data_IF_425366830537
#
_entry.id   IF_425366830537
#
_cell.length_a   1.000
_cell.length_b   1.000
_cell.length_c   1.000
_cell.angle_alpha   90.00
_cell.angle_beta   90.00
_cell.angle_gamma   90.00
#
_symmetry.space_group_name_H-M   'P 1'
#
loop_
_entity.id
_entity.type
_entity.pdbx_description
1 polymer ?
#
# COMPACT_ATOMS: atom_id res chain seq x y z
N UNK A 1 -23.81 8.80 -12.90
CA UNK A 1 -23.74 7.71 -12.04
C UNK A 1 -22.65 7.95 -11.01
N UNK A 2 -22.72 9.08 -10.92
CA UNK A 2 -21.16 10.04 -9.99
C UNK A 2 -21.18 10.34 -8.40
N UNK A 3 -22.15 9.93 -7.64
CA UNK A 3 -22.42 10.32 -6.18
C UNK A 3 -22.32 8.84 -5.87
N UNK A 4 -22.09 7.72 -5.58
CA UNK A 4 -22.39 6.45 -4.99
C UNK A 4 -20.67 6.15 -4.06
N UNK A 5 -19.96 6.85 -5.21
CA UNK A 5 -18.33 6.52 -4.17
C UNK A 5 -17.64 7.39 -3.13
N UNK A 6 -19.00 8.54 -3.25
CA UNK A 6 -18.50 9.98 -2.36
C UNK A 6 -18.53 9.36 -1.05
N UNK A 7 -19.46 8.14 -0.66
CA UNK A 7 -19.23 8.25 0.99
C UNK A 7 -18.85 7.22 1.75
N UNK A 8 -17.54 6.96 2.47
CA UNK A 8 -17.64 5.97 3.52
C UNK A 8 -16.63 5.08 3.04
N UNK A 9 -15.22 4.85 3.70
CA UNK A 9 -14.36 3.77 3.64
C UNK A 9 -14.38 3.60 5.16
N UNK A 10 -15.06 3.13 5.94
CA UNK A 10 -14.48 3.09 7.26
C UNK A 10 -13.37 1.67 7.42
N UNK A 11 -12.79 1.30 6.27
CA UNK A 11 -11.85 0.47 6.24
C UNK A 11 -10.51 1.09 6.98
N UNK A 12 -10.60 2.54 6.44
CA UNK A 12 -9.57 3.19 6.94
C UNK A 12 -9.43 3.68 8.80
N UNK A 13 -10.78 3.76 9.04
CA UNK A 13 -11.39 3.73 10.62
C UNK A 13 -10.85 2.37 11.58
N UNK A 14 -10.82 1.20 10.86
CA UNK A 14 -10.62 0.03 11.42
C UNK A 14 -9.53 -0.10 11.64
N UNK A 15 -8.15 0.22 10.75
CA UNK A 15 -7.00 0.52 10.19
C UNK A 15 -6.31 1.15 11.32
N UNK A 16 -6.60 2.02 11.44
CA UNK A 16 -6.58 2.86 12.40
C UNK A 16 -6.49 2.58 13.91
N UNK A 17 -7.36 1.80 14.56
CA UNK A 17 -7.92 1.30 15.38
C UNK A 17 -7.01 -0.01 15.66
N UNK A 18 -6.62 -1.15 15.17
CA UNK A 18 -5.50 -1.87 14.70
C UNK A 18 -4.00 -1.10 15.20
N UNK A 19 -3.90 -0.41 14.47
CA UNK A 19 -2.39 0.33 14.84
C UNK A 19 -2.07 0.62 15.74
N UNK A 20 -2.73 1.29 16.54
CA UNK A 20 -2.73 2.70 18.37
C UNK A 20 -2.41 0.95 19.11
N UNK A 21 -2.68 0.00 18.69
CA UNK A 21 -2.68 -1.53 19.37
C UNK A 21 -1.66 -2.46 19.85
N UNK A 22 -0.64 -2.32 18.30
CA UNK A 22 0.28 -3.37 18.22
C UNK A 22 1.98 -2.45 17.85
N UNK A 23 2.47 -2.26 18.67
CA UNK A 23 4.25 -1.66 18.16
C UNK A 23 4.38 -1.73 16.88
N UNK A 24 4.12 -3.23 16.55
CA UNK A 24 4.85 -4.31 15.76
C UNK A 24 4.27 -3.83 14.29
N UNK A 25 3.14 -3.19 14.44
CA UNK A 25 1.92 -2.41 13.50
C UNK A 25 3.25 -1.05 12.70
N UNK A 26 3.95 -0.67 13.52
CA UNK A 26 4.65 0.50 12.55
C UNK A 26 5.74 0.40 11.83
N UNK A 27 6.40 -1.65 11.47
CA UNK A 27 7.20 -1.44 10.25
C UNK A 27 5.85 -1.81 9.10
N UNK A 28 6.38 -1.43 8.33
CA UNK A 28 5.43 -1.84 6.92
C UNK A 28 5.43 -3.50 6.96
N UNK A 29 4.76 -3.84 6.31
CA UNK A 29 4.79 -5.39 6.50
C UNK A 29 5.26 -5.81 5.71
N UNK A 30 6.27 -6.83 6.66
CA UNK A 30 7.41 -7.89 5.86
C UNK A 30 7.16 -9.09 4.53
N UNK A 31 7.67 -9.37 4.80
CA UNK A 31 7.20 -10.93 3.70
C UNK A 31 7.77 -12.32 5.02
N UNK A 32 6.69 -12.66 4.73
CA UNK A 32 6.92 -13.97 5.81
C UNK A 32 6.59 -15.20 5.13
N UNK A 33 7.62 -16.15 4.93
CA UNK A 33 7.42 -17.38 4.99
C UNK A 33 8.42 -17.74 3.20
N UNK A 34 8.64 -18.86 3.05
CA UNK A 34 9.67 -19.50 1.90
C UNK A 34 8.78 -20.13 1.32
N UNK A 35 9.27 -20.24 -0.15
CA UNK A 35 9.04 -21.33 -1.25
C UNK A 35 9.81 -21.38 -1.62
N UNK A 36 10.20 -23.06 -2.39
CA UNK A 36 11.10 -22.82 -3.56
C UNK A 36 10.57 -22.80 -4.89
N UNK A 37 8.81 -22.99 -4.91
CA UNK A 37 8.46 -22.88 -6.09
C UNK A 37 7.46 -21.48 -6.90
N UNK A 38 8.01 -21.20 -8.17
CA UNK A 38 6.97 -19.98 -8.50
C UNK A 38 5.62 -19.94 -7.66
N UNK A 39 4.78 -21.01 -8.26
CA UNK A 39 3.73 -20.61 -7.39
C UNK A 39 3.47 -20.59 -5.99
N UNK A 40 4.34 -21.21 -5.17
CA UNK A 40 4.45 -20.44 -3.98
C UNK A 40 4.53 -18.80 -3.93
N UNK A 41 5.79 -18.48 -4.59
CA UNK A 41 5.77 -16.74 -4.33
C UNK A 41 4.68 -16.02 -5.16
N UNK A 42 3.80 -17.07 -5.75
CA UNK A 42 2.47 -16.14 -6.24
C UNK A 42 1.32 -16.10 -5.02
N UNK A 43 1.34 -17.25 -4.15
CA UNK A 43 0.86 -17.10 -3.01
C UNK A 43 1.22 -16.02 -2.04
N UNK A 44 2.82 -16.18 -1.98
CA UNK A 44 3.71 -15.32 -1.03
C UNK A 44 3.15 -13.41 -1.42
N UNK A 45 3.05 -13.72 -2.87
CA UNK A 45 2.57 -12.06 -2.90
C UNK A 45 1.07 -11.59 -2.51
N UNK A 46 0.36 -12.52 -2.59
CA UNK A 46 -1.44 -12.45 -2.57
C UNK A 46 -1.32 -12.13 -1.15
N UNK A 47 -0.81 -13.18 -0.45
CA UNK A 47 -0.70 -12.72 1.10
C UNK A 47 0.25 -11.69 1.97
N UNK A 48 0.77 -11.36 1.25
CA UNK A 48 1.61 -10.10 1.41
C UNK A 48 0.86 -8.80 1.42
N UNK A 49 -0.02 -8.73 -0.02
CA UNK A 49 -0.32 -7.34 -0.48
C UNK A 49 -2.05 -7.56 0.69
N UNK A 50 -2.19 -8.19 0.71
CA UNK A 50 -3.99 -8.63 1.42
C UNK A 50 -3.72 -8.52 2.62
N UNK A 51 -2.39 -8.99 3.36
CA UNK A 51 -1.99 -8.80 5.06
C UNK A 51 -1.33 -7.26 5.01
N UNK A 52 -0.86 -6.76 3.89
CA UNK A 52 -0.15 -5.45 4.40
C UNK A 52 -0.99 -4.12 4.87
N UNK A 53 -1.41 -4.19 6.49
CA UNK A 53 -2.06 -2.70 6.44
C UNK A 53 -1.88 -1.62 5.92
N UNK A 54 -0.21 -1.49 5.53
CA UNK A 54 -0.11 -0.46 4.98
C UNK A 54 -0.65 -0.05 3.44
N UNK A 55 -0.24 -1.39 2.97
CA UNK A 55 -0.78 -1.62 1.22
C UNK A 55 -1.96 -1.25 1.18
N UNK A 56 -2.83 -1.97 2.00
CA UNK A 56 -4.84 -1.18 2.07
C UNK A 56 -4.55 -0.22 2.97
N UNK A 57 -4.19 0.61 3.41
CA UNK A 57 -4.35 2.43 3.79
C UNK A 57 -4.42 2.90 2.42
N UNK A 58 -3.35 2.37 1.62
CA UNK A 58 -2.57 3.38 0.69
C UNK A 58 -3.57 3.38 -0.59
N UNK A 59 -4.02 2.13 -0.90
CA UNK A 59 -4.73 1.63 -1.88
C UNK A 59 -6.11 1.90 -1.48
N UNK A 60 -7.04 2.06 -0.36
CA UNK A 60 -7.79 2.56 0.29
C UNK A 60 -8.07 4.00 0.43
N UNK A 61 -6.61 4.48 0.74
CA UNK A 61 -6.60 6.09 0.30
C UNK A 61 -6.64 6.45 -0.58
N UNK A 62 -6.16 6.11 -1.91
CA UNK A 62 -6.05 6.80 -3.26
C UNK A 62 -7.50 6.22 -3.98
N UNK A 63 -8.37 5.77 -3.41
CA UNK A 63 -9.55 4.57 -4.11
C UNK A 63 -10.78 6.28 -3.57
N UNK A 64 -10.71 6.36 -2.36
CA UNK A 64 -11.25 7.27 -1.99
C UNK A 64 -10.85 8.12 -2.72
N UNK A 65 -9.51 9.48 -2.76
CA UNK A 65 -9.40 10.37 -3.48
C UNK A 65 -9.83 10.60 -4.91
N UNK A 66 -9.58 8.99 -5.38
CA UNK A 66 -9.73 9.34 -6.78
C UNK A 66 -11.16 9.05 -6.98
N UNK A 67 -12.20 8.76 -6.18
CA UNK A 67 -13.73 9.25 -6.12
C UNK A 67 -14.78 7.89 -7.22
N UNK A 68 -14.24 7.66 -8.16
CA UNK A 68 -14.27 6.95 -9.72
C UNK A 68 -13.69 5.93 -9.49
N UNK A 69 -14.35 4.50 -10.17
CA UNK A 69 -13.30 3.16 -10.08
C UNK A 69 -12.39 3.67 -11.04
N UNK A 70 -12.96 3.93 -12.52
CA UNK A 70 -11.84 4.09 -13.33
C UNK A 70 -10.61 5.15 -12.80
N UNK A 71 -11.11 5.84 -12.17
CA UNK A 71 -9.59 6.73 -11.98
C UNK A 71 -9.05 5.87 -10.72
N UNK A 72 -9.36 5.22 -10.15
CA UNK A 72 -9.00 4.43 -8.53
C UNK A 72 -7.86 3.43 -9.41
N UNK A 73 -8.44 2.96 -10.24
CA UNK A 73 -7.84 1.51 -10.55
C UNK A 73 -6.51 2.42 -11.99
N UNK A 74 -6.83 3.33 -12.86
CA UNK A 74 -5.12 4.09 -13.55
C UNK A 74 -4.36 4.35 -12.00
N UNK A 75 -5.07 5.01 -11.20
CA UNK A 75 -3.34 5.08 -9.76
C UNK A 75 -2.76 4.19 -9.47
N UNK A 76 -4.06 3.33 -9.14
CA UNK A 76 -2.82 2.10 -9.23
C UNK A 76 -2.56 1.34 -9.72
N UNK A 77 -2.71 1.19 -11.01
CA UNK A 77 -1.91 0.63 -12.08
C UNK A 77 -0.78 1.09 -12.29
N UNK A 78 -0.90 2.79 -12.12
CA UNK A 78 0.41 3.42 -12.28
C UNK A 78 1.32 3.12 -11.14
N UNK A 79 0.78 2.94 -9.67
CA UNK A 79 1.50 2.71 -8.72
C UNK A 79 2.47 1.97 -8.51
N UNK A 80 1.59 0.47 -9.32
CA UNK A 80 1.74 -0.81 -9.49
C UNK A 80 2.98 -0.88 -10.69
N UNK A 81 2.64 0.10 -11.56
CA UNK A 81 3.89 -0.09 -12.91
C UNK A 81 5.57 0.25 -12.25
N UNK A 82 5.08 1.45 -11.34
CA UNK A 82 6.44 2.20 -10.75
C UNK A 82 7.32 1.57 -9.76
N UNK A 83 5.99 -0.08 -9.29
CA UNK A 83 6.73 -0.80 -8.19
C UNK A 83 7.42 -1.87 -8.93
N UNK A 84 6.60 -2.41 -9.90
CA UNK A 84 7.31 -3.90 -10.39
C UNK A 84 8.50 -3.30 -11.29
N UNK A 85 8.92 -1.86 -11.89
CA UNK A 85 9.87 -1.58 -12.42
C UNK A 85 11.42 -1.68 -11.20
N UNK A 86 10.92 -0.59 -10.13
CA UNK A 86 11.89 -0.79 -9.10
C UNK A 86 12.35 -2.19 -8.57
N UNK A 87 11.01 -2.70 -8.04
CA UNK A 87 10.92 -4.30 -7.68
C UNK A 87 12.23 -5.30 -8.45
N UNK A 88 11.96 -5.00 -9.33
CA UNK A 88 12.78 -6.12 -10.55
C UNK A 88 14.15 -5.69 -11.29
N UNK A 89 14.12 -4.19 -10.89
CA UNK A 89 15.76 -3.60 -11.14
C UNK A 89 16.71 -3.62 -10.24
N UNK A 90 15.88 -3.15 -8.54
CA UNK A 90 16.49 -3.11 -7.74
C UNK A 90 16.99 -5.19 -7.34
N UNK A 91 16.17 -5.91 -7.61
CA UNK A 91 16.77 -7.37 -7.53
C UNK A 91 17.50 -7.60 -8.50
N UNK A 92 17.68 -7.25 -9.79
CA UNK A 92 18.54 -7.58 -10.76
C UNK A 92 19.98 -7.00 -10.42
N UNK A 93 20.06 -5.70 -10.16
CA UNK A 93 21.27 -4.80 -9.77
C UNK A 93 21.69 -4.96 -8.62
N UNK A 94 21.18 -5.81 -8.20
CA UNK A 94 21.40 -6.08 -5.83
C UNK A 94 21.69 -4.78 -5.73
N UNK A 95 20.69 -4.35 -5.25
CA UNK A 95 20.36 -2.97 -4.57
C UNK A 95 19.88 -3.08 -3.54
N UNK A 96 21.15 -2.75 -2.12
CA UNK A 96 20.53 -3.16 -1.13
C UNK A 96 20.46 -1.36 -0.05
N UNK A 97 19.40 -1.42 0.08
CA UNK A 97 18.90 0.06 0.46
C UNK A 97 18.66 -0.35 1.88
N UNK A 98 18.92 0.84 2.98
CA UNK A 98 17.99 0.04 4.21
C UNK A 98 16.72 0.44 4.20
N UNK A 99 15.91 -1.06 4.97
CA UNK A 99 14.87 -1.05 4.84
C UNK A 99 13.61 0.13 6.19
N UNK A 100 14.65 -0.12 6.65
CA UNK A 100 13.63 1.07 7.70
C UNK A 100 13.62 2.40 7.00
N UNK A 101 14.61 2.96 6.23
CA UNK A 101 14.44 4.48 5.51
C UNK A 101 13.14 4.16 4.74
N UNK A 102 13.06 3.01 3.69
CA UNK A 102 11.76 2.97 2.52
C UNK A 102 10.17 2.88 3.76
N UNK A 103 10.26 1.83 4.89
CA UNK A 103 9.28 2.43 5.52
C UNK A 103 8.73 3.41 6.16
N UNK A 104 9.98 4.12 6.04
CA UNK A 104 9.54 5.39 6.96
C UNK A 104 8.83 6.69 5.74
N UNK A 105 9.62 6.38 4.60
CA UNK A 105 8.98 6.93 2.60
C UNK A 105 7.86 5.61 2.23
N UNK A 106 7.41 4.94 2.89
CA UNK A 106 6.25 4.36 2.98
C UNK A 106 4.89 5.40 3.44
N UNK A 107 5.43 5.26 4.57
CA UNK A 107 4.55 5.73 6.13
C UNK A 107 4.14 7.12 5.78
N UNK A 108 4.98 8.08 5.16
CA UNK A 108 5.28 9.02 4.79
C UNK A 108 3.74 9.24 3.74
N UNK A 109 3.92 8.29 2.62
CA UNK A 109 2.67 8.62 1.50
C UNK A 109 1.75 8.39 1.78
N UNK A 110 1.54 7.49 2.96
CA UNK A 110 -0.11 7.74 3.67
C UNK A 110 -0.94 9.43 4.18
N UNK A 111 0.58 9.81 4.72
CA UNK A 111 0.53 11.17 5.55
C UNK A 111 -0.03 12.30 3.86
N UNK A 112 0.78 11.52 3.06
CA UNK A 112 0.56 12.56 2.17
C UNK A 112 -0.33 12.80 1.39
N UNK A 113 -1.19 11.06 0.78
CA UNK A 113 -2.47 10.67 0.14
C UNK A 113 -3.67 11.36 1.50
N UNK A 114 -2.98 11.52 2.63
CA UNK A 114 -4.30 12.43 3.75
C UNK A 114 -4.37 13.48 3.90
N UNK A 115 -3.52 13.95 3.44
CA UNK A 115 -3.25 15.92 3.34
C UNK A 115 -3.91 15.91 2.26
N UNK A 116 -3.72 15.33 1.09
CA UNK A 116 -4.16 16.02 0.15
C UNK A 116 -5.84 15.28 -0.13
N UNK A 117 -5.94 14.50 0.90
CA UNK A 117 -7.62 14.38 1.06
C UNK A 117 -8.59 15.00 1.60
N UNK A 118 -7.51 15.57 2.31
CA UNK A 118 -8.21 16.90 3.33
C UNK A 118 -8.29 18.08 3.08
N UNK A 119 -7.48 18.75 2.14
CA UNK A 119 -7.56 20.19 1.55
C UNK A 119 -8.10 19.82 0.18
N UNK A 120 -8.27 18.97 0.15
CA UNK A 120 -9.48 18.62 -1.16
C UNK A 120 -8.37 17.68 -2.57
N UNK A 121 -9.48 17.23 -3.37
CA UNK A 121 -9.24 16.49 -4.83
C UNK A 121 -7.75 17.57 -6.01
N UNK A 122 -7.20 16.57 -5.91
CA UNK A 122 -5.74 17.08 -6.49
C UNK A 122 -6.67 17.96 -8.11
N UNK A 123 -6.59 19.22 -8.34
CA UNK A 123 -6.52 20.13 -9.37
C UNK A 123 -6.20 19.67 -10.79
N UNK A 124 -4.95 19.09 -10.56
CA UNK A 124 -4.09 18.61 -11.65
C UNK A 124 -3.85 16.69 -11.44
N UNK A 125 -4.38 15.85 -11.93
CA UNK A 125 -4.32 14.30 -11.90
C UNK A 125 -3.45 14.01 -12.56
N UNK A 126 -2.18 14.48 -13.23
CA UNK A 126 -1.21 14.25 -14.23
C UNK A 126 -0.31 14.35 -12.59
N UNK A 127 -0.06 15.17 -12.45
CA UNK A 127 0.88 15.50 -11.09
C UNK A 127 0.54 14.19 -10.09
N UNK A 128 -0.82 14.43 -9.74
CA UNK A 128 -0.62 13.70 -8.39
C UNK A 128 -0.76 12.17 -8.93
N UNK A 129 -0.92 11.33 -10.29
CA UNK A 129 -0.05 10.21 -10.88
C UNK A 129 1.31 10.10 -10.95
N UNK A 130 2.40 11.23 -11.18
CA UNK A 130 3.73 11.37 -10.62
C UNK A 130 3.56 11.20 -9.32
N UNK A 131 2.95 11.95 -8.50
CA UNK A 131 3.23 11.36 -7.03
C UNK A 131 3.22 9.68 -7.05
N UNK A 132 2.00 9.60 -7.34
CA UNK A 132 1.58 8.18 -6.68
C UNK A 132 2.63 6.93 -7.40
N UNK A 133 3.40 7.37 -8.93
CA UNK A 133 4.61 6.78 -9.23
C UNK A 133 5.46 6.10 -8.66
N UNK A 134 5.90 7.93 -7.91
CA UNK A 134 6.89 7.94 -7.22
C UNK A 134 6.85 6.83 -6.09
N UNK A 135 5.80 6.79 -4.94
CA UNK A 135 5.62 6.01 -4.30
C UNK A 135 5.59 4.53 -4.37
N UNK A 136 5.08 4.32 -5.94
CA UNK A 136 5.21 3.11 -6.49
C UNK A 136 6.66 2.74 -6.27
N UNK A 137 7.52 3.78 -6.93
CA UNK A 137 8.98 3.26 -7.13
C UNK A 137 9.91 3.43 -6.20
N UNK A 138 9.40 3.84 -4.97
CA UNK A 138 10.19 3.57 -3.33
C UNK A 138 9.71 2.62 -3.13
N UNK A 139 8.56 2.01 -2.77
CA UNK A 139 8.53 0.42 -2.16
C UNK A 139 8.71 -0.54 -3.10
N UNK A 140 8.94 -0.64 -4.30
CA UNK A 140 9.37 -1.80 -4.82
C UNK A 140 10.97 -1.94 -4.38
N UNK A 141 11.76 -0.62 -4.37
CA UNK A 141 13.19 -0.66 -3.75
C UNK A 141 13.05 -1.46 -2.24
N UNK A 142 12.33 -0.80 -1.56
CA UNK A 142 12.06 -1.77 -0.21
C UNK A 142 11.76 -3.31 0.26
N UNK A 143 11.05 -3.35 -1.15
CA UNK A 143 10.22 -5.23 -0.83
C UNK A 143 11.56 -5.66 -1.85
N UNK A 144 12.56 -5.36 -2.51
CA UNK A 144 13.54 -5.89 -3.31
C UNK A 144 14.41 -6.47 -2.44
N UNK A 145 14.75 -5.45 -1.25
CA UNK A 145 16.04 -5.86 0.14
C UNK A 145 15.57 -6.51 0.80
N UNK A 146 14.04 -6.86 1.24
CA UNK A 146 13.31 -7.59 2.11
C UNK A 146 13.71 -8.99 1.46
N UNK A 147 13.13 -8.94 0.10
CA UNK A 147 13.07 -10.45 -0.73
C UNK A 147 14.23 -11.19 -1.13
N UNK A 148 15.61 -10.17 -0.51
CA UNK A 148 16.72 -10.59 -0.99
C UNK A 148 17.01 -11.20 0.32
N UNK A 149 16.67 -10.68 1.25
CA UNK A 149 17.17 -11.17 2.68
C UNK A 149 16.19 -12.72 3.26
N UNK A 150 15.36 -13.04 2.25
CA UNK A 150 14.44 -14.34 2.89
C UNK A 150 15.00 -15.17 1.69
N UNK A 151 15.95 -14.72 1.30
CA UNK A 151 16.90 -15.97 0.28
C UNK A 151 16.46 -16.44 -0.79
N UNK A 152 16.07 -14.71 -1.68
CA UNK A 152 15.91 -15.29 -3.12
C UNK A 152 17.55 -15.08 -4.04
N UNK A 153 18.63 -15.06 -2.91
CA UNK A 153 20.15 -14.80 -3.16
C UNK A 153 20.34 -16.28 -4.44
N UNK A 154 19.64 -16.76 -4.40
CA UNK A 154 20.47 -18.38 -5.39
C UNK A 154 19.68 -18.33 -6.36
N UNK A 155 20.19 -19.30 -7.22
CA UNK A 155 19.71 -19.14 -8.46
C UNK A 155 17.88 -19.47 -8.53
N UNK A 156 17.64 -19.12 -9.67
CA UNK A 156 16.12 -18.90 -9.81
C UNK A 156 15.30 -17.46 -9.17
N UNK A 157 16.23 -16.70 -8.55
CA UNK A 157 15.63 -15.29 -8.52
C UNK A 157 14.51 -14.49 -9.04
N UNK A 158 14.78 -14.44 -10.27
CA UNK A 158 13.98 -13.40 -11.69
C UNK A 158 13.02 -14.39 -11.86
N UNK A 159 12.54 -15.23 -11.79
CA UNK A 159 10.96 -16.07 -11.76
C UNK A 159 10.21 -15.80 -10.60
N UNK A 160 10.70 -16.07 -9.59
CA UNK A 160 10.40 -15.76 -8.16
C UNK A 160 10.38 -14.37 -8.26
N UNK A 161 10.53 -13.42 -8.56
CA UNK A 161 10.19 -11.76 -8.16
C UNK A 161 8.85 -11.68 -9.33
N UNK A 162 9.05 -12.04 -10.30
CA UNK A 162 7.96 -12.11 -10.88
C UNK A 162 6.87 -12.85 -10.30
N UNK A 163 6.82 -13.49 -10.21
CA UNK A 163 5.70 -14.49 -9.68
C UNK A 163 4.84 -13.72 -8.28
N UNK A 164 6.08 -13.37 -7.26
CA UNK A 164 5.55 -12.39 -6.58
C UNK A 164 4.89 -11.45 -6.92
N UNK A 165 4.88 -10.25 -7.75
CA UNK A 165 4.65 -9.91 -8.36
C UNK A 165 3.30 -9.48 -8.82
N UNK A 166 3.21 -10.96 -9.78
CA UNK A 166 1.58 -11.03 -9.95
C UNK A 166 0.98 -11.50 -8.88
N UNK A 167 1.59 -12.19 -7.65
CA UNK A 167 0.98 -12.65 -6.76
C UNK A 167 0.25 -10.97 -6.18
N UNK A 168 1.00 -9.97 -5.65
CA UNK A 168 0.77 -8.89 -5.31
C UNK A 168 -0.11 -7.78 -6.52
N UNK A 169 -0.39 -8.21 -7.58
CA UNK A 169 -1.33 -7.66 -8.59
C UNK A 169 -2.54 -8.29 -8.71
N UNK A 170 -2.82 -9.84 -7.93
CA UNK A 170 -3.41 -10.43 -8.36
C UNK A 170 -4.23 -9.75 -6.58
N UNK A 171 -3.33 -9.95 -5.80
CA UNK A 171 -3.80 -9.24 -4.07
C UNK A 171 -4.37 -7.58 -4.27
N UNK A 172 -4.20 -6.78 -5.27
CA UNK A 172 -4.34 -5.73 -4.94
C UNK A 172 -5.52 -4.98 -5.97
N UNK A 173 -5.93 -6.36 -6.93
CA UNK A 173 -7.51 -6.28 -7.30
C UNK A 173 -8.63 -6.71 -6.35
N UNK A 174 -7.56 -7.99 -5.78
CA UNK A 174 -8.62 -8.01 -4.81
C UNK A 174 -9.37 -7.39 -3.28
N UNK A 175 -8.24 -6.92 -3.21
CA UNK A 175 -8.64 -5.61 -1.84
C UNK A 175 -9.22 -4.69 -2.43
N UNK A 176 -9.09 -4.15 -3.68
CA UNK A 176 -9.88 -3.44 -4.27
C UNK A 176 -11.12 -3.09 -4.69
N UNK A 177 -11.45 -4.61 -4.95
CA UNK A 177 -13.06 -5.23 -4.79
C UNK A 177 -13.86 -5.75 -3.75
N UNK A 178 -13.29 -6.22 -2.81
CA UNK A 178 -13.62 -6.01 -1.56
C UNK A 178 -13.65 -4.95 -0.38
N UNK A 179 -12.69 -3.94 -0.62
CA UNK A 179 -12.77 -2.03 0.00
C UNK A 179 -14.35 -1.98 -0.77
N UNK A 180 -14.22 -2.27 -2.28
CA UNK A 180 -15.92 -1.95 -2.91
C UNK A 180 -17.01 -2.45 -2.23
N UNK A 181 -17.14 -3.42 -2.13
CA UNK A 181 -17.92 -4.33 -1.53
C UNK A 181 -18.64 -3.86 0.04
N UNK A 182 -17.50 -3.75 0.88
CA UNK A 182 -17.39 -3.01 2.18
C UNK A 182 -17.63 -1.65 2.61
N UNK A 183 -17.60 -1.02 1.34
CA UNK A 183 -18.00 0.34 1.28
C UNK A 183 -19.40 0.61 1.01
N UNK A 184 -19.88 -0.38 -0.15
CA UNK A 184 -21.46 -0.06 -0.14
C UNK A 184 -22.09 -0.76 0.54
N UNK A 185 -21.90 -1.61 1.76
CA UNK A 185 -22.54 -2.21 2.79
C UNK A 185 -22.53 -1.41 3.89
N UNK A 186 -21.56 -0.94 4.56
CA UNK A 186 -21.38 0.01 5.23
C UNK A 186 -21.77 1.55 5.41
N UNK A 187 -21.86 2.01 4.40
CA UNK A 187 -22.60 3.31 3.85
C UNK A 187 -24.12 3.06 3.93
N UNK A 188 -25.09 1.54 4.17
CA UNK A 188 -26.03 1.57 4.58
C UNK A 188 -26.17 1.51 6.15
N UNK A 189 -25.35 0.93 7.11
CA UNK A 189 -25.91 0.16 8.08
C UNK A 189 -24.80 1.77 9.30
N UNK A 190 -23.79 3.00 8.62
CA UNK A 190 -23.07 3.57 9.88
C UNK A 190 -23.01 4.76 9.38
N UNK A 191 -24.45 5.64 9.93
CA UNK A 191 -24.19 7.23 8.82
C UNK A 191 -22.67 8.37 9.15
N UNK A 192 -22.35 7.47 10.53
CA UNK A 192 -21.03 8.66 11.08
C UNK A 192 -19.76 8.21 10.29
N UNK A 193 -19.64 6.93 9.58
CA UNK A 193 -18.68 7.16 9.00
C UNK A 193 -18.66 7.31 6.98
N UNK A 194 -19.70 8.11 6.58
CA UNK A 194 -19.57 8.83 5.53
C UNK A 194 -18.97 10.04 5.13
N UNK A 195 -18.19 10.65 6.37
CA UNK A 195 -17.53 11.68 6.36
C UNK A 195 -16.48 11.32 5.48
N UNK A 196 -15.58 11.36 4.35
CA UNK A 196 -14.53 10.97 3.91
C UNK A 196 -12.97 11.94 4.77
N UNK A 197 -13.37 12.78 5.47
CA UNK A 197 -12.56 13.81 5.84
C UNK A 197 -12.01 13.15 7.26
N UNK A 198 -12.59 11.91 7.51
CA UNK A 198 -12.35 10.96 9.21
C UNK A 198 -11.39 10.10 8.27
N UNK A 199 -11.22 9.48 6.95
CA UNK A 199 -10.67 8.51 6.36
C UNK A 199 -9.42 9.32 5.85
N UNK A 200 -9.48 10.35 5.71
CA UNK A 200 -7.90 10.97 5.22
C UNK A 200 -7.21 11.52 6.90
N UNK A 201 -8.05 11.68 7.65
CA UNK A 201 -7.47 12.10 9.25
C UNK A 201 -6.73 10.87 9.08
N UNK A 202 -7.22 9.96 9.44
CA UNK A 202 -6.97 8.76 9.67
C UNK A 202 -5.74 8.01 9.03
N UNK A 203 -5.45 8.31 7.87
CA UNK A 203 -4.34 8.08 7.40
C UNK A 203 -3.04 9.04 8.00
N UNK A 204 -3.66 9.89 7.74
CA UNK A 204 -2.39 11.19 8.57
C UNK A 204 -1.90 10.12 9.85
N UNK A 205 -2.54 9.90 10.78
CA UNK A 205 -2.10 9.50 11.90
C UNK A 205 -1.60 8.44 11.76
N UNK A 206 -2.55 7.30 11.21
CA UNK A 206 -1.31 6.33 10.66
C UNK A 206 0.04 6.10 10.41
N UNK A 207 0.17 7.36 9.06
CA UNK A 207 1.21 7.32 8.62
C UNK A 207 2.41 8.26 9.56
N UNK A 208 2.01 8.86 10.21
CA UNK A 208 2.53 9.90 11.34
C UNK A 208 3.26 9.14 12.42
N UNK A 209 2.43 8.33 13.01
CA UNK A 209 2.61 7.13 14.23
C UNK A 209 3.20 6.19 13.30
N UNK A 210 2.98 5.79 12.52
CA UNK A 210 4.46 4.63 12.27
C UNK A 210 5.82 4.91 11.65
N UNK A 211 5.45 6.54 10.94
CA UNK A 211 7.15 7.35 10.58
C UNK A 211 7.69 7.23 12.00
N UNK A 212 6.75 7.89 12.94
CA UNK A 212 7.47 8.26 13.90
C UNK A 212 8.05 7.05 14.90
N UNK A 213 7.31 6.26 15.18
CA UNK A 213 7.89 4.88 15.52
C UNK A 213 8.75 4.10 14.70
N UNK A 214 9.42 4.12 13.89
CA UNK A 214 10.15 3.76 12.76
C UNK A 214 11.45 4.88 12.83
N UNK A 215 11.26 5.48 13.12
CA UNK A 215 12.57 6.89 13.35
C UNK A 215 12.74 6.20 14.79
N UNK A 216 11.89 6.11 16.00
CA UNK A 216 12.51 6.04 17.31
C UNK A 216 13.18 4.44 17.04
N UNK A 217 12.18 3.07 17.19
CA UNK A 217 12.64 2.15 16.73
C UNK A 217 13.94 1.05 15.76
N UNK A 218 13.72 2.11 14.99
CA UNK A 218 14.42 1.38 13.22
C UNK A 218 15.89 1.84 13.39
N UNK A 219 16.39 2.92 14.43
CA UNK A 219 18.02 3.34 14.40
C UNK A 219 18.30 2.87 16.32
N UNK A 220 17.40 2.46 17.17
CA UNK A 220 17.95 2.09 18.45
C UNK A 220 18.71 0.38 18.57
#
# INVERSE_FOLDING_TARGET
MTAKWRQACAVTMCAVAVMLGAPSAAFAHGVGGSSETAYGFVNLGVRHMLLGWDHLLFVGGVALLAGTRRRAVKLISVFAGGHSITLFTATVADWHVNPVLVDIAVALSLVVVGVVGLVGRPKDWTWFAAVVLAFGLIHGVGLSTRLQDVGLADEGQVPRVLAFNVGVEIGQLAALLLMAIAADVLRTRVPRLRDPRLSHLGLIVAGTLAAGALTITGFA
#
